data_IF_395798394831
#
_entry.id   IF_395798394831
#
_cell.length_a   1.000
_cell.length_b   1.000
_cell.length_c   1.000
_cell.angle_alpha   90.00
_cell.angle_beta   90.00
_cell.angle_gamma   90.00
#
_symmetry.space_group_name_H-M   'P 1'
#
loop_
_entity.id
_entity.type
_entity.pdbx_description
1 polymer ?
#
# COMPACT_ATOMS: atom_id res chain seq x y z
N UNK A 1 12.20 81.93 -20.21
CA UNK A 1 11.58 80.92 -19.16
C UNK A 1 11.58 79.53 -19.53
N UNK A 2 12.61 78.75 -19.00
CA UNK A 2 12.57 77.73 -19.17
C UNK A 2 11.66 76.28 -18.17
N UNK A 3 10.43 75.77 -19.00
CA UNK A 3 9.83 74.99 -17.82
C UNK A 3 9.91 73.56 -17.93
N UNK A 4 10.60 73.24 -17.06
CA UNK A 4 10.80 71.64 -16.61
C UNK A 4 9.57 71.02 -16.12
N UNK A 5 9.37 69.91 -16.86
CA UNK A 5 8.26 69.22 -16.28
C UNK A 5 9.43 67.50 -16.12
N UNK A 6 8.80 67.01 -14.71
CA UNK A 6 9.23 66.35 -14.20
C UNK A 6 8.11 64.48 -14.41
N UNK A 7 9.43 64.10 -15.31
CA UNK A 7 8.94 62.43 -15.18
C UNK A 7 8.67 61.76 -14.34
N UNK A 8 7.46 61.57 -13.86
CA UNK A 8 7.05 59.84 -13.07
C UNK A 8 7.48 58.87 -13.34
N UNK A 9 8.43 58.49 -12.86
CA UNK A 9 9.35 56.98 -13.40
C UNK A 9 8.23 55.96 -12.35
N UNK A 10 6.86 55.62 -12.97
CA UNK A 10 6.16 54.42 -12.10
C UNK A 10 7.28 53.67 -12.29
N UNK A 11 7.48 52.95 -10.94
CA UNK A 11 8.47 51.73 -10.53
C UNK A 11 7.52 50.60 -10.66
N UNK A 12 7.03 49.72 -11.60
CA UNK A 12 6.16 48.37 -11.01
C UNK A 12 7.00 47.18 -10.59
N UNK A 13 7.59 47.58 -9.59
CA UNK A 13 6.97 46.29 -8.70
C UNK A 13 6.78 44.96 -9.19
N UNK A 14 7.49 44.67 -9.94
CA UNK A 14 7.58 43.06 -10.19
C UNK A 14 7.30 42.41 -8.61
N UNK A 15 6.72 41.70 -8.18
CA UNK A 15 5.82 40.89 -7.21
C UNK A 15 6.58 39.23 -7.86
N UNK A 16 7.41 38.50 -7.93
CA UNK A 16 8.13 37.73 -8.62
C UNK A 16 7.03 36.55 -7.38
N UNK A 17 5.79 35.98 -8.30
CA UNK A 17 5.23 34.61 -7.55
C UNK A 17 6.60 33.86 -7.57
N UNK A 18 7.34 33.81 -6.66
CA UNK A 18 8.03 32.02 -6.35
C UNK A 18 7.18 31.29 -6.21
N UNK A 19 7.55 30.74 -7.30
CA UNK A 19 7.13 29.26 -7.58
C UNK A 19 7.63 28.43 -6.75
N UNK A 20 6.82 28.18 -6.02
CA UNK A 20 7.30 27.02 -5.00
C UNK A 20 7.20 25.25 -6.17
N UNK A 21 8.34 25.04 -6.01
CA UNK A 21 8.67 24.18 -6.57
C UNK A 21 7.85 22.78 -6.10
N UNK A 22 6.96 22.61 -6.25
CA UNK A 22 5.86 21.12 -5.76
C UNK A 22 6.37 20.21 -6.37
N UNK A 23 6.68 18.92 -5.38
CA UNK A 23 7.12 18.02 -5.27
C UNK A 23 5.77 16.64 -6.57
N UNK A 24 6.58 16.43 -7.37
CA UNK A 24 5.41 15.16 -8.28
C UNK A 24 5.29 14.50 -7.28
N UNK A 25 4.15 13.76 -7.83
CA UNK A 25 3.63 12.35 -6.89
C UNK A 25 4.91 11.28 -7.37
N UNK A 26 5.90 11.32 -8.00
CA UNK A 26 6.73 10.68 -8.37
C UNK A 26 7.93 10.81 -7.50
N UNK A 27 8.34 11.86 -7.30
CA UNK A 27 9.15 12.45 -6.02
C UNK A 27 8.27 12.25 -4.69
N UNK A 28 7.52 12.54 -4.36
CA UNK A 28 6.97 11.47 -3.25
C UNK A 28 6.98 10.60 -3.18
N UNK A 29 5.96 9.21 -4.00
CA UNK A 29 6.41 8.11 -4.38
C UNK A 29 7.94 7.64 -3.46
N UNK A 30 8.89 8.06 -4.18
CA UNK A 30 9.89 7.64 -3.92
C UNK A 30 10.81 8.15 -2.44
N UNK A 31 11.03 9.28 -2.08
CA UNK A 31 10.71 9.52 -0.66
C UNK A 31 10.27 8.84 0.54
N UNK A 32 8.39 8.81 -0.01
CA UNK A 32 8.15 7.62 1.04
C UNK A 32 8.33 6.32 0.87
N UNK A 33 9.04 5.87 0.32
CA UNK A 33 9.50 4.48 -0.26
C UNK A 33 10.40 4.35 0.56
N UNK A 34 11.42 5.16 0.63
CA UNK A 34 12.58 5.73 1.56
C UNK A 34 12.51 5.34 2.73
N UNK A 35 11.35 6.03 3.34
CA UNK A 35 11.06 6.37 4.88
C UNK A 35 10.42 4.90 5.41
N UNK A 36 9.90 4.57 4.65
CA UNK A 36 9.43 2.99 4.91
C UNK A 36 10.50 2.36 5.07
N UNK A 37 11.19 2.29 3.75
CA UNK A 37 12.34 1.05 3.76
C UNK A 37 13.53 1.22 5.26
N UNK A 38 13.31 2.14 5.95
CA UNK A 38 14.06 2.60 6.92
C UNK A 38 13.44 2.79 8.16
N UNK A 39 11.99 1.88 7.86
CA UNK A 39 11.05 1.71 9.38
C UNK A 39 10.43 2.90 9.25
N UNK A 40 10.58 3.82 9.03
CA UNK A 40 9.73 5.30 9.22
C UNK A 40 8.45 5.53 8.76
N UNK A 41 7.57 4.68 9.20
CA UNK A 41 6.01 4.24 8.64
C UNK A 41 5.11 5.51 8.62
N UNK A 42 5.27 6.42 9.99
CA UNK A 42 4.54 7.88 9.97
C UNK A 42 5.16 8.63 9.02
N UNK A 43 6.48 8.88 8.77
CA UNK A 43 7.16 9.72 7.38
C UNK A 43 6.85 9.35 6.25
N UNK A 44 6.48 8.51 5.58
CA UNK A 44 5.97 7.30 5.09
C UNK A 44 4.37 8.10 4.69
N UNK A 45 3.86 7.63 5.51
CA UNK A 45 2.26 8.12 5.26
C UNK A 45 1.83 9.61 4.98
N UNK A 46 2.61 10.42 5.99
CA UNK A 46 2.85 11.62 5.34
C UNK A 46 3.12 12.52 4.27
N UNK A 47 4.19 11.57 3.73
CA UNK A 47 4.51 12.19 2.40
C UNK A 47 3.49 11.03 1.36
N UNK A 48 3.25 10.00 2.00
CA UNK A 48 2.18 9.97 0.80
C UNK A 48 0.73 10.45 0.66
N UNK A 49 0.07 11.07 1.93
CA UNK A 49 -1.03 11.73 2.03
C UNK A 49 -0.84 12.92 1.06
N UNK A 50 0.53 14.03 0.68
CA UNK A 50 0.86 14.52 -0.55
C UNK A 50 1.11 14.40 -1.81
N UNK A 51 1.18 13.55 -1.96
CA UNK A 51 0.39 12.65 -3.28
C UNK A 51 -0.85 12.88 -3.74
N UNK A 52 -1.61 12.99 -3.17
CA UNK A 52 -2.94 13.13 -3.38
C UNK A 52 -3.68 13.94 -3.66
N UNK A 53 -3.06 15.27 -3.25
CA UNK A 53 -3.22 17.17 -4.14
C UNK A 53 -3.48 17.12 -5.54
N UNK A 54 -4.39 17.89 -5.63
CA UNK A 54 -5.30 17.76 -7.15
C UNK A 54 -4.22 17.87 -8.34
N UNK A 55 -3.36 18.76 -8.12
CA UNK A 55 -1.94 18.86 -9.18
C UNK A 55 -1.86 17.65 -9.34
N UNK A 56 -1.23 16.81 -8.58
CA UNK A 56 0.02 15.72 -8.12
C UNK A 56 -0.90 14.38 -8.78
N UNK A 57 -2.28 14.26 -8.41
CA UNK A 57 -3.54 13.17 -8.83
C UNK A 57 -3.54 13.28 -10.66
N UNK A 58 -3.96 14.51 -11.02
CA UNK A 58 -4.13 14.50 -12.25
C UNK A 58 -3.04 14.00 -13.46
N UNK A 59 -1.52 14.35 -13.06
CA UNK A 59 -0.82 13.80 -14.17
C UNK A 59 -0.42 12.33 -14.15
N UNK A 60 -1.08 11.35 -12.95
CA UNK A 60 -0.60 10.24 -12.56
C UNK A 60 -1.44 9.04 -13.61
N UNK A 61 -0.73 7.96 -14.16
CA UNK A 61 -1.78 6.77 -14.64
C UNK A 61 -2.73 6.25 -13.44
N UNK A 62 -3.70 5.44 -13.92
CA UNK A 62 -4.91 4.72 -13.35
C UNK A 62 -3.63 3.59 -12.41
N UNK A 63 -3.20 3.11 -13.56
CA UNK A 63 -1.83 2.43 -12.63
C UNK A 63 -1.32 2.90 -11.56
N UNK A 64 -0.61 3.72 -11.38
CA UNK A 64 0.26 4.45 -10.37
C UNK A 64 -0.58 5.15 -9.35
N UNK A 65 -1.86 5.62 -9.56
CA UNK A 65 -2.63 5.77 -8.04
C UNK A 65 -3.50 4.49 -7.85
N UNK A 66 -3.29 3.35 -8.56
CA UNK A 66 -3.94 2.20 -8.12
C UNK A 66 -2.55 1.64 -6.68
N UNK A 67 -1.62 1.79 -7.48
CA UNK A 67 0.06 1.67 -6.29
C UNK A 67 0.34 2.93 -5.48
N UNK A 68 -0.16 3.93 -5.95
CA UNK A 68 -0.48 5.20 -4.44
C UNK A 68 -1.33 4.86 -3.18
N UNK A 69 -2.42 4.49 -3.41
CA UNK A 69 -3.60 4.10 -3.04
C UNK A 69 -3.15 2.34 -1.59
N UNK A 70 -1.97 1.94 -2.59
CA UNK A 70 -1.99 0.52 -2.40
C UNK A 70 -0.64 1.32 -0.77
N UNK A 71 0.42 2.27 -1.28
CA UNK A 71 1.34 2.14 -0.07
C UNK A 71 0.58 2.79 1.20
N UNK A 72 -0.26 4.12 0.48
CA UNK A 72 -0.53 4.95 1.43
C UNK A 72 -1.26 3.86 2.50
N UNK A 73 -2.16 3.32 1.99
CA UNK A 73 -2.95 2.08 2.82
C UNK A 73 -2.22 1.24 3.61
N UNK A 74 -1.28 1.11 3.27
CA UNK A 74 -0.41 0.22 4.08
C UNK A 74 0.44 0.85 5.48
N UNK A 75 0.77 2.20 4.74
CA UNK A 75 1.63 3.12 6.02
C UNK A 75 0.64 3.59 6.98
N UNK A 76 -0.63 3.76 6.64
CA UNK A 76 -2.13 4.03 7.44
C UNK A 76 -2.22 2.96 8.09
N UNK A 77 -2.34 1.73 7.52
CA UNK A 77 -2.62 0.40 8.94
C UNK A 77 -1.73 0.12 9.56
N UNK A 78 -0.34 0.25 9.49
CA UNK A 78 0.91 0.16 10.36
C UNK A 78 0.73 1.30 11.34
N UNK A 79 0.36 2.24 11.29
CA UNK A 79 0.40 3.91 12.51
C UNK A 79 -0.94 3.68 12.28
N UNK A 80 -2.08 2.63 12.46
CA UNK A 80 -2.98 2.48 13.36
C UNK A 80 -4.09 3.27 12.80
N UNK A 81 -4.51 3.94 11.58
CA UNK A 81 -5.47 4.32 11.06
C UNK A 81 -6.53 3.77 10.27
N UNK A 82 -7.00 2.76 10.98
CA UNK A 82 -7.05 1.32 10.54
C UNK A 82 -8.10 1.41 9.29
N UNK A 83 -9.29 2.14 9.71
CA UNK A 83 -10.85 2.49 9.02
C UNK A 83 -10.05 3.31 7.68
N UNK A 84 -9.51 4.05 7.67
CA UNK A 84 -8.63 4.92 6.49
C UNK A 84 -8.04 3.72 5.91
N UNK A 85 -7.03 2.98 6.24
CA UNK A 85 -6.21 2.19 5.18
C UNK A 85 -7.14 1.13 4.65
N UNK A 86 -8.12 0.60 5.34
CA UNK A 86 -9.19 -0.60 5.01
C UNK A 86 -10.22 0.17 3.49
N UNK A 87 -10.02 1.66 3.39
CA UNK A 87 -10.65 2.94 2.81
C UNK A 87 -9.57 2.32 1.34
N UNK A 88 -8.20 3.25 1.46
CA UNK A 88 -7.22 3.05 0.79
C UNK A 88 -7.10 1.44 -0.05
N UNK A 89 -6.85 0.89 0.99
CA UNK A 89 -6.26 -0.88 0.00
C UNK A 89 -7.45 -1.50 -0.61
N UNK A 90 -8.91 -0.77 -0.64
CA UNK A 90 -9.74 -1.01 -0.93
C UNK A 90 -10.38 -0.64 -2.43
N UNK A 91 -9.88 1.02 -2.58
CA UNK A 91 -9.58 1.44 -3.93
C UNK A 91 -8.63 1.05 -4.42
N UNK A 92 -7.27 0.69 -3.82
CA UNK A 92 -6.23 0.19 -4.76
C UNK A 92 -6.26 -0.90 -5.30
N UNK A 93 -7.09 -1.96 -4.99
CA UNK A 93 -7.59 -3.63 -5.47
C UNK A 93 -8.55 -3.26 -6.00
N UNK A 94 -9.46 -2.24 -6.31
CA UNK A 94 -10.54 -1.78 -7.46
C UNK A 94 -10.05 -1.38 -8.57
N UNK A 95 -8.90 -0.75 -8.24
CA UNK A 95 -8.54 0.24 -9.56
C UNK A 95 -7.31 -0.95 -10.51
N UNK A 96 -6.72 -1.62 -9.56
CA UNK A 96 -6.44 -2.87 -10.14
C UNK A 96 -6.75 -3.99 -10.49
N UNK A 97 -8.12 -4.34 -10.46
CA UNK A 97 -9.19 -5.19 -10.93
C UNK A 97 -9.65 -4.50 -11.93
N UNK A 98 -9.85 -3.15 -12.13
CA UNK A 98 -9.85 -2.64 -13.41
C UNK A 98 -9.39 -2.14 -14.71
N UNK A 99 -7.89 -2.46 -14.00
CA UNK A 99 -6.56 -1.94 -15.15
C UNK A 99 -6.21 -3.68 -15.37
N UNK A 100 -5.93 -4.48 -15.17
CA UNK A 100 -5.90 -6.08 -15.38
C UNK A 100 -3.89 -5.53 -14.32
N UNK A 101 -4.13 -4.61 -13.34
CA UNK A 101 -3.30 -5.04 -12.41
C UNK A 101 -2.93 -6.02 -11.40
N UNK A 102 -2.14 -6.01 -10.48
CA UNK A 102 -1.79 -6.92 -9.62
C UNK A 102 -2.51 -6.69 -8.24
N UNK A 103 -4.25 -7.55 -8.41
CA UNK A 103 -5.13 -6.97 -7.77
C UNK A 103 -5.02 -7.97 -6.31
N UNK A 104 -4.81 -8.94 -6.80
CA UNK A 104 -4.63 -9.98 -5.14
C UNK A 104 -3.67 -9.40 -3.87
N UNK A 105 -2.69 -8.80 -4.14
CA UNK A 105 -1.78 -8.02 -3.65
C UNK A 105 -2.76 -7.06 -2.23
N UNK A 106 -3.38 -5.37 -2.77
CA UNK A 106 -4.25 -4.93 -2.01
C UNK A 106 -5.17 -5.97 -1.02
N UNK A 107 -5.87 -7.09 -1.35
CA UNK A 107 -6.81 -7.74 -1.24
C UNK A 107 -5.84 -8.71 -0.11
N UNK A 108 -4.45 -8.74 -0.24
CA UNK A 108 -4.00 -9.65 0.89
C UNK A 108 -3.47 -8.76 1.55
N UNK A 109 -3.35 -7.53 1.66
CA UNK A 109 -3.19 -6.44 2.74
C UNK A 109 -3.98 -5.93 3.53
N UNK A 110 -5.13 -6.41 2.68
CA UNK A 110 -6.87 -5.81 3.91
C UNK A 110 -7.18 -6.97 4.26
N UNK A 111 -6.83 -8.57 3.91
CA UNK A 111 -6.55 -9.65 5.08
C UNK A 111 -5.93 -9.47 6.08
N UNK A 112 -4.53 -8.84 5.92
CA UNK A 112 -3.73 -9.17 7.00
C UNK A 112 -3.72 -7.53 7.74
N UNK A 113 -4.49 -6.75 7.23
CA UNK A 113 -4.71 -5.61 8.15
C UNK A 113 -6.00 -5.87 8.98
N UNK A 114 -7.03 -6.90 8.40
CA UNK A 114 -7.89 -7.74 10.09
C UNK A 114 -7.12 -8.30 10.62
N UNK A 115 -6.65 -9.42 10.34
CA UNK A 115 -5.66 -10.40 11.29
C UNK A 115 -4.96 -9.41 12.23
N UNK A 116 -4.61 -8.49 11.86
CA UNK A 116 -3.85 -7.84 12.62
C UNK A 116 -4.70 -7.11 13.89
N UNK A 117 -5.99 -6.65 13.33
CA UNK A 117 -6.88 -6.70 14.52
C UNK A 117 -7.75 -7.42 15.46
N UNK A 118 -6.91 -8.60 15.12
CA UNK A 118 -7.95 -10.02 15.52
C UNK A 118 -9.39 -9.97 15.02
N UNK A 119 -9.69 -9.38 13.87
CA UNK A 119 -10.61 -9.93 13.03
C UNK A 119 -10.54 -11.07 12.38
N UNK A 120 -10.95 -11.87 12.67
CA UNK A 120 -10.18 -13.34 12.27
C UNK A 120 -11.07 -13.42 11.39
N UNK A 121 -12.62 -13.34 11.61
CA UNK A 121 -13.70 -13.96 10.29
C UNK A 121 -13.51 -12.91 9.11
N UNK A 122 -13.58 -12.07 9.22
CA UNK A 122 -13.39 -10.76 8.25
C UNK A 122 -11.90 -10.89 7.18
N UNK A 123 -10.79 -11.38 8.19
CA UNK A 123 -9.97 -12.00 7.66
C UNK A 123 -9.84 -12.79 6.77
N UNK A 124 -10.63 -14.18 7.08
CA UNK A 124 -10.82 -15.45 6.96
C UNK A 124 -11.66 -14.91 5.48
N UNK A 125 -12.48 -13.95 4.99
CA UNK A 125 -13.16 -13.53 4.21
C UNK A 125 -12.20 -13.67 2.89
N UNK A 126 -11.77 -12.47 3.20
CA UNK A 126 -10.55 -11.65 2.14
C UNK A 126 -9.25 -12.70 2.17
N UNK A 127 -8.90 -13.57 2.54
CA UNK A 127 -7.86 -14.49 2.39
C UNK A 127 -8.22 -15.92 1.37
N UNK A 128 -9.52 -15.92 1.72
CA UNK A 128 -10.68 -17.53 0.48
C UNK A 128 -10.96 -16.49 -0.53
N UNK A 129 -11.04 -15.06 -0.39
CA UNK A 129 -10.86 -14.35 -2.04
C UNK A 129 -9.44 -14.35 -2.70
N UNK A 130 -8.24 -14.07 -1.75
CA UNK A 130 -7.07 -14.41 -2.30
C UNK A 130 -7.01 -16.03 -2.94
N UNK A 131 -7.03 -16.44 -2.84
CA UNK A 131 -6.59 -18.05 -2.73
C UNK A 131 -7.57 -18.18 -4.14
N UNK A 132 -8.85 -17.93 -4.08
CA UNK A 132 -9.67 -18.15 -5.37
C UNK A 132 -8.93 -17.65 -6.34
N UNK A 133 -8.65 -16.19 -6.53
CA UNK A 133 -7.84 -15.47 -7.25
C UNK A 133 -6.24 -16.16 -8.06
N UNK A 134 -5.63 -16.49 -6.80
CA UNK A 134 -4.06 -17.38 -6.95
C UNK A 134 -4.17 -18.72 -7.78
N UNK A 135 -5.46 -19.62 -7.52
CA UNK A 135 -5.57 -21.08 -7.58
C UNK A 135 -5.18 -21.06 -9.54
N UNK A 136 -5.69 -20.40 -10.55
CA UNK A 136 -5.14 -20.60 -11.60
C UNK A 136 -3.69 -20.04 -11.55
N UNK A 137 -3.47 -19.19 -11.04
CA UNK A 137 -1.42 -18.51 -11.01
C UNK A 137 -0.53 -19.54 -10.83
N UNK A 138 -0.96 -20.26 -9.83
CA UNK A 138 -0.22 -20.95 -9.03
C UNK A 138 -0.38 -22.32 -9.96
N UNK A 139 -1.23 -22.68 -10.51
CA UNK A 139 -1.55 -23.97 -11.60
C UNK A 139 -0.69 -23.55 -12.92
N UNK A 140 0.09 -22.38 -12.72
CA UNK A 140 0.85 -21.34 -13.56
C UNK A 140 2.27 -21.87 -13.11
N UNK A 141 2.96 -21.89 -12.29
CA UNK A 141 3.55 -21.97 -11.13
C UNK A 141 4.65 -20.94 -11.12
N UNK A 142 3.79 -19.07 -11.87
CA UNK A 142 4.51 -17.90 -11.06
C UNK A 142 4.76 -17.34 -9.75
N UNK A 143 4.46 -17.62 -8.72
CA UNK A 143 4.70 -16.67 -7.66
C UNK A 143 4.71 -18.26 -6.43
N UNK A 144 5.02 -19.46 -6.27
CA UNK A 144 4.91 -20.23 -4.92
C UNK A 144 5.53 -19.37 -3.62
N UNK A 145 6.67 -18.30 -3.37
CA UNK A 145 6.48 -18.23 -2.40
C UNK A 145 5.59 -17.22 -1.33
N UNK A 146 5.10 -16.35 -2.62
CA UNK A 146 3.82 -15.00 -1.95
C UNK A 146 2.71 -16.08 -1.34
N UNK A 147 2.51 -17.52 -2.32
CA UNK A 147 1.28 -18.03 -2.29
C UNK A 147 1.51 -18.86 -0.40
N UNK A 148 2.69 -19.40 -0.27
CA UNK A 148 3.22 -20.16 0.62
C UNK A 148 2.97 -18.99 1.71
N UNK A 149 3.01 -17.77 1.53
CA UNK A 149 2.84 -16.77 3.03
C UNK A 149 1.44 -16.28 2.89
N UNK A 150 0.39 -16.63 2.04
CA UNK A 150 -0.32 -16.36 2.04
C UNK A 150 -1.42 -17.32 2.91
N UNK A 151 -1.18 -18.37 2.46
CA UNK A 151 -1.29 -19.99 3.16
C UNK A 151 -0.98 -19.72 4.70
N UNK A 152 -0.06 -19.19 5.21
CA UNK A 152 0.10 -18.49 6.63
C UNK A 152 -0.47 -18.00 7.23
N UNK A 153 -0.60 -16.86 6.72
CA UNK A 153 -1.52 -15.81 7.06
C UNK A 153 -3.00 -16.09 7.23
N UNK A 154 -3.35 -17.39 6.22
CA UNK A 154 -4.29 -17.83 6.11
C UNK A 154 -4.68 -18.81 7.53
N UNK A 155 -3.83 -19.82 7.64
CA UNK A 155 -4.22 -20.91 8.98
C UNK A 155 -3.78 -20.26 9.72
N UNK A 156 -3.34 -18.76 10.22
CA UNK A 156 -3.54 -18.01 11.24
C UNK A 156 -4.66 -17.25 11.60
N UNK A 157 -5.45 -16.67 10.70
CA UNK A 157 -7.03 -16.23 10.45
C UNK A 157 -8.08 -17.24 11.08
N UNK A 158 -7.84 -18.33 10.59
CA UNK A 158 -8.56 -19.95 10.51
C UNK A 158 -8.82 -20.55 12.04
N UNK A 159 -7.27 -20.41 12.32
CA UNK A 159 -7.01 -20.75 14.23
C UNK A 159 -7.72 -19.43 14.59
N UNK A 160 -7.71 -18.47 14.59
CA UNK A 160 -8.53 -17.12 15.59
C UNK A 160 -9.73 -17.47 15.32
N UNK A 161 -10.37 -17.67 14.17
CA UNK A 161 -11.26 -18.07 13.83
C UNK A 161 -12.05 -19.01 14.44
N UNK A 162 -11.61 -19.85 15.37
CA UNK A 162 -12.02 -21.12 15.78
C UNK A 162 -12.24 -22.53 14.96
N UNK A 163 -11.84 -22.45 13.74
CA UNK A 163 -11.19 -23.25 12.58
C UNK A 163 -9.93 -23.98 12.69
N UNK A 164 -9.61 -25.01 13.72
CA UNK A 164 -8.46 -25.21 13.47
C UNK A 164 -8.22 -26.56 12.55
N UNK A 165 -8.96 -27.46 12.21
CA UNK A 165 -8.79 -28.39 11.33
C UNK A 165 -8.32 -27.89 9.68
N UNK A 166 -9.34 -26.65 9.54
CA UNK A 166 -8.54 -25.81 7.97
C UNK A 166 -7.79 -25.02 8.20
N UNK A 167 -7.07 -24.63 9.42
CA UNK A 167 -5.91 -23.78 10.07
C UNK A 167 -5.24 -24.87 9.28
N UNK A 168 -5.12 -26.29 10.24
CA UNK A 168 -3.69 -27.50 9.84
C UNK A 168 -3.91 -27.55 8.38
N UNK A 169 -4.85 -27.52 7.79
CA UNK A 169 -4.76 -28.15 6.13
C UNK A 169 -4.12 -26.93 5.34
N UNK A 170 -4.78 -25.47 5.70
CA UNK A 170 -3.38 -24.80 5.13
C UNK A 170 -2.15 -24.43 5.46
N UNK A 171 -1.84 -25.03 6.34
CA UNK A 171 -0.51 -24.75 7.09
C UNK A 171 0.28 -26.37 6.67
N UNK A 172 -0.35 -27.18 6.20
CA UNK A 172 0.07 -28.66 5.73
C UNK A 172 0.82 -28.42 4.14
N UNK A 173 -0.20 -27.78 3.77
CA UNK A 173 -0.56 -26.92 1.60
C UNK A 173 0.86 -26.30 2.16
N UNK A 174 0.77 -25.18 2.19
CA UNK A 174 2.44 -24.47 2.47
C UNK A 174 3.58 -24.71 2.97
N UNK A 175 3.48 -26.18 4.10
CA UNK A 175 4.80 -26.81 4.33
C UNK A 175 5.23 -28.16 2.81
N UNK A 176 3.74 -28.32 2.15
CA UNK A 176 4.45 -29.43 1.00
C UNK A 176 4.96 -28.20 -0.32
N UNK A 177 4.42 -27.33 -0.08
CA UNK A 177 5.29 -26.13 -1.48
C UNK A 177 6.44 -26.13 -1.15
N UNK A 178 6.89 -25.64 0.15
CA UNK A 178 7.80 -25.14 0.72
C UNK A 178 8.96 -26.89 0.44
N UNK A 179 8.94 -28.01 0.78
CA UNK A 179 9.77 -29.19 0.68
C UNK A 179 9.72 -29.77 -0.95
N UNK A 180 8.64 -29.10 -1.70
CA UNK A 180 9.07 -29.36 -3.11
C UNK A 180 9.98 -28.15 -3.53
N UNK A 181 10.07 -26.80 -2.97
CA UNK A 181 11.07 -26.11 -4.39
C UNK A 181 12.61 -26.24 -3.90
N UNK A 182 12.52 -25.62 -4.55
CA UNK A 182 14.60 -25.53 -4.14
C UNK A 182 14.85 -24.86 -3.25
N UNK A 183 15.81 -24.65 -2.19
CA UNK A 183 15.57 -23.85 -1.07
C UNK A 183 16.46 -22.34 -0.91
N UNK A 184 16.93 -22.20 -2.44
CA UNK A 184 17.27 -20.67 -2.80
C UNK A 184 15.89 -19.55 -2.95
N UNK A 185 14.56 -20.63 -3.40
CA UNK A 185 13.69 -19.65 -3.77
C UNK A 185 13.06 -18.42 -2.50
N UNK A 186 13.32 -18.90 -1.31
CA UNK A 186 12.60 -18.23 -0.44
C UNK A 186 12.99 -17.20 0.52
N UNK A 187 12.68 -15.78 -0.21
CA UNK A 187 13.23 -14.70 0.03
C UNK A 187 11.93 -14.30 0.59
N UNK A 188 11.45 -14.66 2.19
CA UNK A 188 10.17 -14.56 2.87
C UNK A 188 9.47 -13.50 2.14
N UNK A 189 8.29 -13.04 2.22
CA UNK A 189 7.46 -12.43 2.18
C UNK A 189 7.55 -11.37 3.14
N UNK A 190 7.91 -9.74 3.03
CA UNK A 190 8.24 -9.05 3.75
C UNK A 190 6.91 -8.40 4.55
N UNK A 191 6.27 -8.87 5.55
CA UNK A 191 4.81 -8.58 5.89
C UNK A 191 4.70 -7.12 6.89
N UNK A 192 3.52 -6.64 6.17
CA UNK A 192 3.50 -5.04 6.39
C UNK A 192 3.10 -4.98 8.11
N UNK A 193 4.01 -4.16 8.48
CA UNK A 193 3.82 -4.50 10.24
C UNK A 193 2.65 -3.65 10.69
N UNK A 194 1.49 -4.11 10.14
CA UNK A 194 -0.07 -3.45 10.85
C UNK A 194 -0.40 -3.26 12.62
N UNK A 195 -0.42 -1.43 12.75
CA UNK A 195 -0.74 -1.85 14.49
C UNK A 195 0.55 -1.88 15.46
N UNK A 196 1.76 -1.66 14.40
CA UNK A 196 2.86 -1.69 15.36
C UNK A 196 3.84 -0.19 15.70
N UNK A 197 3.10 0.57 15.30
CA UNK A 197 3.37 2.32 14.99
C UNK A 197 2.06 3.30 15.53
N UNK A 198 1.28 2.64 16.41
CA UNK A 198 0.05 3.45 16.67
C UNK A 198 1.19 4.83 17.01
N UNK A 199 0.82 5.89 16.56
CA UNK A 199 0.76 7.33 17.52
C UNK A 199 0.29 7.10 19.07
N UNK A 200 1.16 7.45 20.09
CA UNK A 200 0.67 7.53 21.71
C UNK A 200 0.27 8.78 21.50
N UNK A 201 -1.25 9.18 21.66
CA UNK A 201 -2.29 9.94 21.79
C UNK A 201 -2.02 10.50 22.86
#
# INVERSE_FOLDING_TARGET
MKRLVPGIILLLSLAGCASVNEKSAGDNMQAAAAARDRGDWDAARKIYAHSFTHTNLAQTSPRFRAVLHYEYGRSLGVTCFFKEAEHELTIAHDMDKKSGGVFYLSLTELARLNLAQKKYAEAVTYFESVLAELDPEIVSKKAPDFYVAVLEDYASALSGAGRPKNAETAAKRAAEIRAAAPAESWAGAIRTPYGTQCAKT
#
